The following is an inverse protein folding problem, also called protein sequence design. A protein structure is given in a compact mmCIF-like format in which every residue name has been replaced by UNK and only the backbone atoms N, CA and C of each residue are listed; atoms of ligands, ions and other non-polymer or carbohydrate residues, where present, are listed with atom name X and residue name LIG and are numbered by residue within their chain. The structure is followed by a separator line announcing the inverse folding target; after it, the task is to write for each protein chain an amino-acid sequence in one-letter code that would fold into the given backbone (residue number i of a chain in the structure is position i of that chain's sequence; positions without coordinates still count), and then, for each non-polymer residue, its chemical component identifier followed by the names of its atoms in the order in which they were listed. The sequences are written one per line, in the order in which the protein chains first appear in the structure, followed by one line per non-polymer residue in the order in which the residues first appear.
data_IF_704483968193
#
_entry.id   IF_704483968193
#
_cell.length_a   1.000
_cell.length_b   1.000
_cell.length_c   1.000
_cell.angle_alpha   90.00
_cell.angle_beta   90.00
_cell.angle_gamma   90.00
#
_symmetry.space_group_name_H-M   'P 1'
#
loop_
_entity.id
_entity.type
_entity.pdbx_description
1 polymer ?
#
# COMPACT_ATOMS: atom_id res chain seq x y z
N UNK A 1 15.57 -7.24 -8.50
CA UNK A 1 15.28 -7.85 -7.17
C UNK A 1 13.51 -7.35 -6.74
N UNK A 2 12.58 -8.35 -6.99
CA UNK A 2 11.74 -7.88 -6.26
C UNK A 2 11.63 -7.76 -5.21
N UNK A 3 11.43 -6.38 -4.71
CA UNK A 3 11.01 -5.52 -3.53
C UNK A 3 10.30 -6.60 -2.66
N UNK A 4 10.90 -7.47 -0.94
CA UNK A 4 10.82 -7.78 0.04
C UNK A 4 9.30 -6.83 0.37
N UNK A 5 7.94 -7.12 -0.23
CA UNK A 5 6.98 -6.16 1.08
C UNK A 5 6.96 -7.32 2.32
N UNK A 6 8.08 -7.08 3.22
CA UNK A 6 7.96 -7.51 4.33
C UNK A 6 6.82 -7.50 5.41
N UNK A 7 6.08 -6.56 4.46
CA UNK A 7 4.61 -5.69 5.42
C UNK A 7 3.21 -6.10 4.54
N UNK A 8 3.68 -6.79 3.68
CA UNK A 8 2.44 -7.38 2.75
C UNK A 8 2.52 -9.25 2.99
N UNK A 9 1.43 -9.53 3.72
CA UNK A 9 1.46 -10.80 3.71
C UNK A 9 1.37 -12.09 2.63
N UNK A 10 2.05 -12.38 2.26
CA UNK A 10 2.64 -13.28 1.22
C UNK A 10 1.60 -14.31 1.47
N UNK A 11 0.82 -14.64 0.47
CA UNK A 11 -0.21 -16.05 0.39
C UNK A 11 0.68 -16.87 1.03
N UNK A 12 0.81 -17.24 2.49
CA UNK A 12 1.12 -18.79 2.65
C UNK A 12 0.51 -19.77 2.08
N UNK A 13 1.63 -20.99 1.57
CA UNK A 13 0.63 -21.75 0.51
C UNK A 13 -0.35 -22.35 1.71
N UNK A 14 -1.02 -21.72 2.78
CA UNK A 14 -2.02 -22.32 3.39
C UNK A 14 -3.64 -22.49 2.96
N UNK A 15 -4.03 -23.75 2.34
CA UNK A 15 -5.16 -23.55 1.86
C UNK A 15 -6.01 -24.59 3.01
N UNK A 16 -6.94 -24.08 3.56
CA UNK A 16 -7.71 -24.46 4.47
C UNK A 16 -8.42 -25.28 3.81
N UNK A 17 -8.92 -26.66 4.41
CA UNK A 17 -9.37 -27.50 3.78
C UNK A 17 -11.19 -27.52 4.21
N UNK A 18 -10.83 -26.66 5.03
CA UNK A 18 -12.61 -26.52 5.84
C UNK A 18 -13.24 -25.14 5.97
N UNK A 19 -14.00 -24.62 6.16
CA UNK A 19 -14.88 -23.14 5.99
C UNK A 19 -14.51 -22.93 7.98
N UNK A 20 -14.46 -23.96 8.70
CA UNK A 20 -14.13 -23.78 10.31
C UNK A 20 -12.76 -23.54 10.31
N UNK A 21 -11.89 -24.63 9.08
CA UNK A 21 -10.39 -24.57 9.80
C UNK A 21 -9.73 -22.56 8.86
N UNK A 22 -10.55 -22.11 7.95
CA UNK A 22 -10.37 -20.97 7.30
C UNK A 22 -10.95 -19.72 8.31
N UNK A 23 -11.82 -19.82 9.00
CA UNK A 23 -12.09 -19.10 10.10
C UNK A 23 -11.05 -18.84 10.93
N UNK A 24 -10.64 -20.21 11.56
CA UNK A 24 -9.45 -19.98 12.16
C UNK A 24 -8.24 -19.42 12.02
N UNK A 25 -8.13 -19.97 10.66
CA UNK A 25 -6.78 -19.18 10.49
C UNK A 25 -7.14 -17.83 10.21
N UNK A 26 -8.25 -17.25 10.07
CA UNK A 26 -8.18 -15.76 9.89
C UNK A 26 -8.02 -14.73 11.38
N UNK A 27 -8.91 -15.47 12.26
CA UNK A 27 -9.08 -15.38 13.84
C UNK A 27 -7.58 -15.70 14.54
N UNK A 28 -6.45 -16.37 14.09
CA UNK A 28 -5.16 -16.38 14.36
C UNK A 28 -4.43 -15.77 13.40
N UNK A 29 -4.70 -14.90 12.36
CA UNK A 29 -3.83 -13.88 11.47
C UNK A 29 -3.20 -14.88 10.97
N UNK A 30 -3.59 -16.05 10.27
CA UNK A 30 -2.67 -17.00 9.52
C UNK A 30 -3.24 -16.46 7.98
N UNK A 31 -4.22 -16.16 7.79
CA UNK A 31 -5.52 -15.83 6.45
C UNK A 31 -5.58 -14.92 6.63
N UNK A 32 -5.47 -14.18 5.34
CA UNK A 32 -6.09 -12.59 5.46
C UNK A 32 -7.23 -12.80 5.33
N UNK A 33 -8.46 -12.03 5.53
CA UNK A 33 -9.93 -11.63 5.61
C UNK A 33 -9.69 -12.08 4.03
N UNK A 34 -9.61 -11.39 3.00
CA UNK A 34 -9.77 -11.63 1.92
C UNK A 34 -9.93 -12.81 1.15
N UNK A 35 -8.53 -13.18 1.16
CA UNK A 35 -8.65 -15.00 0.75
C UNK A 35 -9.71 -15.93 2.15
N UNK A 36 -10.26 -15.59 3.25
CA UNK A 36 -11.11 -16.27 3.50
C UNK A 36 -12.82 -16.13 2.78
N UNK A 37 -12.75 -14.91 2.49
CA UNK A 37 -14.08 -14.50 1.78
C UNK A 37 -14.05 -15.38 0.51
N UNK A 38 -12.56 -15.39 -0.35
CA UNK A 38 -12.51 -16.73 -1.23
C UNK A 38 -12.91 -17.74 -1.28
N UNK A 39 -12.20 -18.08 0.21
CA UNK A 39 -12.20 -19.97 0.42
C UNK A 39 -13.66 -20.13 0.54
N UNK A 40 -14.68 -19.10 1.11
CA UNK A 40 -15.91 -19.34 1.24
C UNK A 40 -16.51 -19.59 0.53
N UNK A 41 -16.50 -18.18 -0.79
CA UNK A 41 -17.74 -18.56 -1.39
C UNK A 41 -17.61 -18.94 -2.90
N UNK A 42 -16.30 -19.73 -2.53
CA UNK A 42 -16.14 -20.42 -4.03
C UNK A 42 -15.55 -19.70 -5.16
N UNK A 43 -15.24 -18.54 -4.99
CA UNK A 43 -14.97 -17.37 -6.07
C UNK A 43 -13.40 -17.29 -5.93
N UNK A 44 -12.99 -17.43 -7.66
CA UNK A 44 -11.16 -17.57 -7.96
C UNK A 44 -10.94 -16.34 -7.33
N UNK A 45 -9.47 -16.36 -7.00
CA UNK A 45 -9.14 -15.27 -7.19
C UNK A 45 -8.94 -14.71 -8.36
N UNK A 46 -8.96 -12.82 -8.62
CA UNK A 46 -9.27 -12.12 -9.85
C UNK A 46 -7.65 -12.93 -10.67
N UNK A 47 -6.77 -12.50 -10.04
CA UNK A 47 -5.55 -13.18 -10.48
C UNK A 47 -5.09 -14.81 -10.78
N UNK A 48 -5.84 -15.75 -10.66
CA UNK A 48 -5.62 -16.69 -10.76
C UNK A 48 -6.52 -16.77 -12.25
N UNK A 49 -5.68 -17.71 -13.65
CA UNK A 49 -6.38 -18.07 -15.18
C UNK A 49 -7.04 -19.31 -14.46
N UNK A 50 -8.66 -19.32 -15.50
CA UNK A 50 -8.52 -18.55 -16.87
C UNK A 50 -9.71 -17.00 -15.92
N UNK A 51 -9.44 -15.79 -16.69
CA UNK A 51 -10.03 -14.67 -15.93
C UNK A 51 -10.85 -14.63 -16.14
N UNK A 52 -11.69 -13.99 -15.10
CA UNK A 52 -13.36 -13.54 -15.09
C UNK A 52 -13.14 -12.32 -15.92
N UNK A 53 -13.14 -12.04 -17.05
CA UNK A 53 -13.99 -10.81 -17.65
C UNK A 53 -14.76 -9.57 -17.40
N UNK A 54 -16.05 -10.87 -17.48
CA UNK A 54 -17.12 -9.69 -16.91
C UNK A 54 -16.90 -9.45 -15.84
N UNK A 55 -16.16 -9.91 -14.18
CA UNK A 55 -15.55 -9.44 -13.38
C UNK A 55 -14.92 -8.43 -12.98
N UNK A 56 -14.00 -8.30 -14.00
CA UNK A 56 -12.78 -7.29 -14.25
C UNK A 56 -13.45 -5.69 -15.11
N UNK A 57 -14.76 -6.13 -15.86
CA UNK A 57 -15.35 -4.88 -16.35
C UNK A 57 -15.88 -4.65 -15.43
N UNK A 58 -16.62 -5.36 -14.72
CA UNK A 58 -17.90 -4.91 -13.48
C UNK A 58 -16.27 -3.83 -12.61
N UNK A 59 -16.02 -4.48 -11.67
CA UNK A 59 -14.67 -3.76 -11.08
C UNK A 59 -14.11 -2.53 -11.83
N UNK A 60 -13.87 -2.54 -13.27
CA UNK A 60 -13.29 -1.44 -13.76
C UNK A 60 -14.35 -0.41 -14.15
N UNK A 61 -15.79 -0.86 -13.69
CA UNK A 61 -16.69 0.52 -13.85
C UNK A 61 -16.85 1.18 -12.71
N UNK A 62 -16.46 0.61 -11.15
CA UNK A 62 -16.68 1.22 -10.36
C UNK A 62 -15.86 2.56 -9.98
N UNK A 63 -16.33 3.50 -9.48
CA UNK A 63 -16.25 4.85 -9.22
C UNK A 63 -14.83 4.86 -8.27
N UNK A 64 -15.13 4.18 -7.25
CA UNK A 64 -15.04 4.51 -5.84
C UNK A 64 -13.61 2.74 -5.38
N UNK A 65 -13.01 2.39 -6.16
CA UNK A 65 -12.12 1.75 -5.98
C UNK A 65 -10.62 2.13 -5.07
N UNK A 66 -10.40 1.52 -4.34
CA UNK A 66 -9.14 1.35 -3.21
C UNK A 66 -8.08 0.90 -4.02
N UNK A 67 -6.54 1.90 -3.72
CA UNK A 67 -5.87 1.49 -4.39
C UNK A 67 -5.20 0.17 -4.49
N UNK A 68 -5.64 -0.55 -3.44
CA UNK A 68 -4.92 -2.21 -3.31
C UNK A 68 -5.59 -3.11 -4.52
N UNK A 69 -7.17 -2.66 -4.51
CA UNK A 69 -8.09 -2.95 -5.90
C UNK A 69 -7.56 -2.44 -7.04
N UNK A 70 -7.09 -1.25 -7.92
CA UNK A 70 -6.56 -1.07 -8.90
C UNK A 70 -5.17 -1.36 -9.30
N UNK A 71 -3.91 -1.53 -8.42
CA UNK A 71 -2.82 -2.64 -8.68
C UNK A 71 -2.91 -3.72 -8.71
N UNK A 72 -3.56 -4.45 -8.00
CA UNK A 72 -4.36 -6.18 -8.38
C UNK A 72 -5.04 -5.79 -9.76
N UNK A 73 -6.01 -5.30 -9.74
CA UNK A 73 -6.40 -5.43 -11.68
C UNK A 73 -5.28 -4.73 -12.90
N UNK A 74 -4.81 -3.72 -12.45
CA UNK A 74 -3.64 -3.47 -13.40
C UNK A 74 -2.78 -4.51 -13.40
N UNK A 75 -2.38 -5.69 -12.33
CA UNK A 75 -1.31 -6.67 -12.74
C UNK A 75 -1.96 -7.74 -13.36
N UNK A 76 -3.39 -8.28 -13.34
CA UNK A 76 -4.84 -8.81 -14.11
C UNK A 76 -4.21 -8.08 -15.80
N UNK A 77 -4.83 -7.18 -15.79
CA UNK A 77 -5.00 -6.48 -17.03
C UNK A 77 -3.41 -6.61 -17.74
N UNK A 78 -2.12 -6.40 -17.22
CA UNK A 78 -0.88 -6.47 -17.79
C UNK A 78 -0.48 -7.89 -18.23
N UNK A 79 -1.25 -9.10 -17.56
CA UNK A 79 -1.36 -10.06 -17.89
C UNK A 79 -1.96 -10.21 -19.13
N UNK A 80 -3.24 -9.55 -19.43
CA UNK A 80 -4.12 -9.63 -20.65
C UNK A 80 -3.41 -9.16 -21.30
N UNK A 81 -2.73 -7.96 -21.77
CA UNK A 81 -2.14 -7.88 -22.73
C UNK A 81 -0.85 -8.31 -23.42
N UNK A 82 -0.65 -9.64 -22.49
CA UNK A 82 0.28 -10.65 -23.29
C UNK A 82 -0.09 -11.98 -24.13
N UNK A 83 -1.46 -11.90 -23.99
CA UNK A 83 -2.67 -12.68 -24.51
C UNK A 83 -2.56 -12.94 -26.03
N UNK A 84 -2.83 -14.21 -26.29
CA UNK A 84 -2.08 -14.46 -28.14
C UNK A 84 -3.60 -13.88 -28.72
N UNK A 85 -4.35 -13.91 -27.95
CA UNK A 85 -5.93 -13.67 -28.47
C UNK A 85 -5.43 -11.56 -28.64
N UNK A 86 -6.33 -11.30 -29.75
CA UNK A 86 -6.17 -9.64 -29.71
C UNK A 86 -7.08 -9.20 -29.53
N UNK A 87 -8.37 -9.85 -29.37
CA UNK A 87 -8.99 -9.00 -27.97
C UNK A 87 -8.94 -9.05 -26.92
N UNK A 88 -8.69 -9.77 -26.26
CA UNK A 88 -8.11 -9.96 -25.00
C UNK A 88 -6.83 -9.05 -24.76
N UNK A 89 -5.91 -9.11 -25.36
CA UNK A 89 -5.09 -8.09 -25.16
C UNK A 89 -4.95 -6.79 -25.58
N UNK A 90 -6.24 -6.30 -26.30
CA UNK A 90 -7.05 -4.58 -26.51
C UNK A 90 -7.92 -4.60 -25.21
N UNK A 91 -8.49 -5.39 -24.62
CA UNK A 91 -9.29 -4.97 -23.54
C UNK A 91 -8.30 -5.22 -22.45
N UNK A 92 -7.20 -5.77 -22.27
CA UNK A 92 -6.40 -5.48 -21.04
C UNK A 92 -5.29 -4.27 -21.00
N UNK A 93 -5.12 -3.54 -22.69
CA UNK A 93 -4.56 -2.58 -22.59
C UNK A 93 -5.56 -1.29 -22.39
N UNK A 94 -6.97 -1.29 -23.02
CA UNK A 94 -7.69 -0.19 -22.56
C UNK A 94 -8.06 -0.16 -21.31
N UNK A 95 -8.32 -1.46 -20.35
CA UNK A 95 -8.62 -1.25 -18.75
C UNK A 95 -7.42 -0.45 -18.21
N UNK A 96 -6.22 -0.74 -18.24
CA UNK A 96 -4.86 -0.22 -17.41
C UNK A 96 -5.15 1.28 -18.23
N UNK A 97 -5.55 2.06 -19.25
CA UNK A 97 -5.72 2.91 -19.37
C UNK A 97 -7.17 3.80 -19.27
N UNK A 98 -7.93 3.27 -19.28
CA UNK A 98 -8.81 3.44 -18.37
C UNK A 98 -8.52 3.51 -16.37
N UNK A 99 -7.76 2.84 -16.03
CA UNK A 99 -7.63 3.04 -14.27
C UNK A 99 -6.65 3.77 -14.00
N UNK A 100 -5.63 4.35 -15.12
CA UNK A 100 -4.99 5.50 -15.24
C UNK A 100 -5.66 7.00 -15.52
N UNK A 101 -5.89 6.64 -16.37
CA UNK A 101 -7.63 7.99 -16.85
C UNK A 101 -8.05 8.31 -15.61
N UNK A 102 -8.58 7.51 -15.20
CA UNK A 102 -9.43 7.88 -13.57
C UNK A 102 -8.84 8.41 -12.49
N UNK A 103 -7.66 7.84 -12.10
CA UNK A 103 -6.48 8.34 -11.31
C UNK A 103 -6.18 9.91 -11.70
N UNK A 104 -5.80 10.20 -12.95
CA UNK A 104 -5.33 10.97 -13.64
C UNK A 104 -6.87 12.10 -13.32
N UNK A 105 -7.75 11.99 -13.74
CA UNK A 105 -8.71 12.64 -13.43
C UNK A 105 -9.13 13.20 -12.27
N UNK A 106 -9.19 11.95 -10.87
CA UNK A 106 -9.31 12.12 -9.54
C UNK A 106 -8.30 13.31 -9.06
N UNK A 107 -7.06 13.29 -9.38
CA UNK A 107 -6.24 14.52 -9.16
C UNK A 107 -5.95 15.76 -9.79
N UNK A 108 -6.49 15.73 -11.22
CA UNK A 108 -6.82 17.09 -11.95
C UNK A 108 -7.79 17.86 -11.44
N UNK A 109 -9.21 17.01 -11.14
CA UNK A 109 -10.08 17.54 -9.98
C UNK A 109 -9.85 18.16 -8.90
N UNK A 110 -9.06 17.72 -8.06
CA UNK A 110 -8.52 18.75 -6.82
C UNK A 110 -7.66 19.36 -7.23
N UNK A 111 -6.34 19.15 -8.31
CA UNK A 111 -5.37 20.02 -8.56
C UNK A 111 -6.22 21.21 -9.01
N UNK A 112 -7.76 21.56 -10.28
CA UNK A 112 -8.46 22.46 -10.53
C UNK A 112 -8.98 23.66 -9.38
N UNK A 113 -9.01 23.74 -8.58
CA UNK A 113 -9.05 24.43 -7.12
C UNK A 113 -7.64 25.11 -6.90
N UNK A 114 -7.76 26.59 -7.10
CA UNK A 114 -6.64 27.63 -6.77
C UNK A 114 -5.88 27.37 -5.61
N UNK A 115 -4.64 27.45 -5.66
CA UNK A 115 -3.42 26.47 -4.52
C UNK A 115 -3.75 27.30 -3.34
N UNK A 116 -4.04 28.76 -3.57
CA UNK A 116 -4.71 29.51 -1.84
C UNK A 116 -5.85 28.94 -1.87
N UNK A 117 -6.59 28.31 -2.22
CA UNK A 117 -7.86 28.00 -1.72
C UNK A 117 -8.32 26.80 -1.23
N UNK A 118 -7.00 25.72 -1.24
CA UNK A 118 -6.60 24.73 -0.65
C UNK A 118 -6.60 24.83 0.53
N UNK A 119 -7.25 24.32 1.57
CA UNK A 119 -7.12 24.20 2.93
C UNK A 119 -5.93 22.61 2.91
N UNK A 120 -5.43 22.24 4.38
CA UNK A 120 -4.89 21.23 4.28
C UNK A 120 -4.82 19.47 4.06
N UNK A 121 -6.52 19.50 4.66
CA UNK A 121 -7.28 18.19 4.03
C UNK A 121 -7.24 18.28 2.46
N UNK A 122 -7.53 19.39 1.59
CA UNK A 122 -7.19 19.07 -0.14
C UNK A 122 -6.20 18.77 -0.23
N UNK A 123 -5.09 19.51 -0.14
CA UNK A 123 -3.25 19.05 0.43
C UNK A 123 -2.99 17.91 0.66
N UNK A 124 -3.55 17.51 1.40
CA UNK A 124 -3.25 15.93 2.03
C UNK A 124 -4.02 14.83 1.27
N UNK A 125 -5.09 15.15 0.47
CA UNK A 125 -5.74 14.54 -0.45
C UNK A 125 -4.94 14.45 -1.78
N UNK A 126 -4.77 15.42 -2.32
CA UNK A 126 -4.11 16.03 -3.47
C UNK A 126 -2.60 14.73 -3.37
N UNK A 127 -1.93 15.02 -2.60
CA UNK A 127 -0.56 14.04 -2.29
C UNK A 127 -0.82 12.83 -2.28
N UNK A 128 -2.39 11.89 -1.67
CA UNK A 128 -2.68 10.55 -1.87
C UNK A 128 -3.02 10.32 -3.46
N UNK A 129 -3.47 11.18 -4.03
CA UNK A 129 -4.03 10.91 -5.14
C UNK A 129 -2.58 10.72 -6.10
N UNK A 130 -1.57 11.70 -5.79
CA UNK A 130 -0.23 11.50 -6.42
C UNK A 130 0.33 10.32 -6.56
N UNK A 131 -0.09 9.98 -5.13
CA UNK A 131 0.89 9.00 -4.79
C UNK A 131 0.58 7.44 -5.41
N UNK A 132 -0.70 7.65 -5.79
CA UNK A 132 -1.53 6.45 -6.38
C UNK A 132 -0.99 6.33 -7.72
N UNK A 133 -1.23 7.35 -8.45
CA UNK A 133 -0.68 7.64 -9.69
C UNK A 133 0.70 7.10 -9.46
N UNK A 134 1.63 7.35 -8.59
CA UNK A 134 3.17 6.88 -8.83
C UNK A 134 3.45 5.13 -8.32
N UNK A 135 1.73 4.65 -7.71
CA UNK A 135 2.00 3.48 -7.75
C UNK A 135 1.28 2.95 -8.93
N UNK A 136 0.62 3.11 -9.58
CA UNK A 136 -0.07 2.72 -11.18
C UNK A 136 1.27 2.60 -11.70
N UNK A 137 1.73 3.87 -11.80
CA UNK A 137 3.28 3.87 -12.99
C UNK A 137 4.24 3.13 -12.33
N UNK A 138 4.93 2.41 -11.16
CA UNK A 138 5.31 1.73 -10.49
C UNK A 138 6.49 0.93 -11.36
N UNK A 139 6.71 0.76 -13.05
CA UNK A 139 7.20 0.02 -13.89
C UNK A 139 7.90 0.97 -14.53
N UNK A 140 7.65 2.23 -14.62
CA UNK A 140 7.72 3.40 -15.47
C UNK A 140 8.38 4.30 -14.39
N UNK A 141 9.79 4.23 -14.28
CA UNK A 141 10.38 4.80 -13.51
C UNK A 141 10.57 6.52 -13.09
N UNK A 142 10.47 6.87 -14.49
CA UNK A 142 10.71 8.55 -14.31
C UNK A 142 9.32 9.24 -14.46
N UNK A 143 8.30 8.53 -14.71
CA UNK A 143 6.63 8.39 -14.50
C UNK A 143 6.44 8.48 -13.50
N UNK A 144 6.76 7.49 -12.53
CA UNK A 144 6.77 7.26 -11.15
C UNK A 144 7.25 8.31 -10.22
N UNK A 145 8.50 8.63 -10.60
CA UNK A 145 9.54 10.02 -9.92
C UNK A 145 8.89 11.21 -10.07
N UNK A 146 8.35 11.48 -10.95
CA UNK A 146 7.07 12.54 -10.70
C UNK A 146 6.40 12.61 -10.30
N UNK A 147 5.29 11.58 -10.40
CA UNK A 147 4.18 11.75 -9.16
C UNK A 147 4.65 11.77 -7.84
N UNK A 148 5.93 10.88 -7.60
CA UNK A 148 6.35 10.72 -6.11
C UNK A 148 6.58 12.52 -5.78
N UNK A 149 7.31 12.77 -6.53
CA UNK A 149 7.63 14.63 -6.22
C UNK A 149 6.31 15.21 -6.35
N UNK A 150 5.82 15.31 -6.99
CA UNK A 150 4.12 16.33 -6.70
C UNK A 150 3.32 15.67 -5.54
N UNK A 151 3.21 14.19 -4.94
CA UNK A 151 2.78 13.97 -3.61
C UNK A 151 3.36 14.49 -2.72
N UNK A 152 5.36 14.84 -2.80
CA UNK A 152 5.93 15.24 -1.37
C UNK A 152 5.34 16.67 -1.38
N UNK A 153 5.44 17.43 -2.66
CA UNK A 153 5.12 18.20 -2.17
C UNK A 153 4.22 19.25 -1.95
N UNK A 154 2.76 18.22 -2.21
CA UNK A 154 1.40 18.55 -1.75
C UNK A 154 1.40 17.95 -0.37
N UNK A 155 1.70 17.06 0.20
CA UNK A 155 1.52 16.62 1.29
C UNK A 155 2.72 17.39 2.20
N UNK A 156 4.02 18.05 1.88
CA UNK A 156 4.61 19.21 2.92
C UNK A 156 3.89 20.37 2.69
N UNK A 157 3.18 20.85 1.95
CA UNK A 157 2.24 21.92 2.02
C UNK A 157 0.73 21.22 2.90
N UNK A 158 0.37 20.01 2.77
CA UNK A 158 -0.94 19.88 3.46
C UNK A 158 -0.82 19.53 5.37
N UNK A 159 0.86 19.53 5.52
CA UNK A 159 1.31 19.49 7.04
C UNK A 159 1.59 20.72 7.49
N UNK A 160 2.10 21.66 6.69
CA UNK A 160 2.80 22.99 7.10
C UNK A 160 1.51 23.70 7.99
N UNK A 161 0.12 23.28 7.58
CA UNK A 161 -0.86 23.94 7.98
C UNK A 161 -1.54 23.24 9.33
N UNK A 162 -0.80 22.22 9.92
CA UNK A 162 -1.76 21.63 11.16
C UNK A 162 -1.12 20.65 11.22
N UNK A 163 -1.20 19.74 12.74
CA UNK A 163 -0.49 18.51 13.10
C UNK A 163 -1.18 17.14 12.18
N UNK A 164 0.79 16.40 11.88
CA UNK A 164 0.05 15.38 10.92
C UNK A 164 -0.63 13.92 11.60
N UNK A 165 -1.46 13.53 10.95
CA UNK A 165 -2.00 12.37 11.54
C UNK A 165 -1.22 11.21 11.16
N UNK A 166 -1.12 9.91 12.34
CA UNK A 166 -0.48 9.15 11.76
C UNK A 166 -0.83 8.41 10.14
N UNK A 167 -1.80 8.22 9.97
CA UNK A 167 -1.73 8.11 8.27
C UNK A 167 -1.21 9.41 7.04
N UNK A 168 -1.40 10.52 7.90
CA UNK A 168 -0.33 11.33 6.62
C UNK A 168 1.16 11.13 6.92
N UNK A 169 1.79 10.82 8.24
CA UNK A 169 2.93 10.39 8.62
C UNK A 169 3.25 9.17 7.82
N UNK A 170 2.74 8.16 7.24
CA UNK A 170 2.28 6.81 7.10
C UNK A 170 2.83 6.99 5.34
N UNK A 171 2.01 8.18 4.93
CA UNK A 171 1.82 8.52 3.92
C UNK A 171 3.33 9.04 3.31
N UNK A 172 4.26 9.77 4.26
CA UNK A 172 5.22 10.74 3.99
C UNK A 172 6.13 9.84 4.29
N UNK A 173 6.01 8.86 4.93
CA UNK A 173 7.40 7.43 4.63
C UNK A 173 7.16 6.71 3.55
N UNK A 174 6.68 6.44 3.31
CA UNK A 174 6.08 5.73 1.78
C UNK A 174 6.83 6.72 0.69
N UNK A 175 6.33 7.81 0.40
CA UNK A 175 6.73 9.17 -0.63
C UNK A 175 8.13 8.50 -0.29
N UNK A 176 9.27 9.30 1.03
CA UNK A 176 10.12 9.46 1.12
C UNK A 176 11.47 8.04 0.68
N UNK A 177 11.01 7.17 1.32
CA UNK A 177 11.06 5.76 0.96
C UNK A 177 11.19 5.66 -0.30
N UNK A 178 10.02 5.92 -0.97
CA UNK A 178 9.98 5.31 -2.61
C UNK A 178 11.29 6.45 -3.53
N UNK A 179 11.28 7.63 -3.11
CA UNK A 179 12.40 8.54 -3.02
C UNK A 179 13.59 8.10 -3.23
N UNK A 180 13.92 7.24 -2.04
CA UNK A 180 14.90 6.72 -1.35
C UNK A 180 15.96 7.91 -0.63
N UNK A 181 14.74 8.52 0.10
CA UNK A 181 15.34 9.97 0.64
C UNK A 181 15.01 9.31 2.46
N UNK A 182 15.50 8.17 2.75
CA UNK A 182 15.40 7.11 3.99
C UNK A 182 15.77 8.38 5.47
N UNK A 183 16.62 8.94 5.41
CA UNK A 183 17.21 9.59 6.51
C UNK A 183 15.80 11.08 6.81
N UNK A 184 15.51 11.57 5.48
CA UNK A 184 14.27 12.38 5.79
C UNK A 184 13.32 11.77 6.72
N UNK A 185 12.27 10.64 5.75
CA UNK A 185 11.64 9.71 6.80
C UNK A 185 11.95 9.45 8.12
N UNK A 186 12.79 9.01 8.52
CA UNK A 186 13.32 8.69 10.18
C UNK A 186 13.21 10.36 11.08
N UNK A 187 13.98 11.53 10.74
CA UNK A 187 13.65 12.97 10.65
C UNK A 187 12.22 13.16 11.00
N UNK A 188 11.42 12.85 10.29
CA UNK A 188 10.21 13.24 10.07
C UNK A 188 9.10 12.79 11.60
N UNK A 189 9.58 11.22 11.71
CA UNK A 189 8.74 10.18 12.51
C UNK A 189 9.63 11.02 14.00
N UNK A 190 10.97 10.96 13.74
CA UNK A 190 11.91 11.61 15.47
C UNK A 190 10.90 12.86 16.16
N UNK A 191 10.84 13.87 15.23
CA UNK A 191 10.04 14.82 15.51
C UNK A 191 8.81 15.26 15.40
N UNK A 192 8.25 13.66 15.36
CA UNK A 192 6.81 13.78 15.77
C UNK A 192 6.67 14.06 17.49
N UNK A 193 4.95 14.56 17.58
CA UNK A 193 4.89 14.76 19.26
C UNK A 193 5.13 13.33 19.94
N UNK A 194 4.57 12.50 19.58
CA UNK A 194 4.88 11.14 20.19
C UNK A 194 5.98 10.12 19.55
N UNK A 195 7.11 10.33 19.56
CA UNK A 195 8.16 9.10 18.75
C UNK A 195 8.13 7.71 19.14
N UNK A 196 7.06 7.67 20.75
CA UNK A 196 7.23 6.55 21.13
C UNK A 196 5.95 5.49 20.90
N UNK A 197 4.88 6.20 20.73
CA UNK A 197 3.67 5.85 19.71
C UNK A 197 4.01 4.46 19.08
N UNK A 198 3.11 3.24 19.27
CA UNK A 198 3.06 2.18 18.68
C UNK A 198 2.88 2.55 17.20
N UNK A 199 2.11 2.92 16.46
CA UNK A 199 2.28 3.46 15.31
C UNK A 199 3.31 4.17 14.92
N UNK A 200 4.05 4.79 15.27
CA UNK A 200 5.23 5.78 14.99
C UNK A 200 6.55 4.50 15.10
N UNK A 201 6.47 4.28 15.95
CA UNK A 201 7.42 3.13 16.25
C UNK A 201 7.40 1.84 14.54
N UNK A 202 5.82 1.47 14.44
CA UNK A 202 6.30 1.05 13.56
C UNK A 202 6.25 1.35 12.14
N UNK A 203 6.35 2.41 11.94
CA UNK A 203 6.61 3.11 10.88
C UNK A 203 8.19 3.34 10.88
N UNK A 204 8.83 3.63 12.00
CA UNK A 204 10.38 3.89 11.93
C UNK A 204 10.75 2.25 11.75
N UNK A 205 10.36 1.17 12.24
CA UNK A 205 10.88 0.21 11.56
C UNK A 205 10.71 -0.16 10.05
N UNK A 206 9.48 -0.08 9.71
CA UNK A 206 9.60 0.19 8.31
C UNK A 206 10.82 0.66 7.16
N UNK A 207 10.69 2.32 8.14
CA UNK A 207 11.12 3.03 7.50
C UNK A 207 13.08 2.60 7.49
N UNK A 208 13.22 2.10 8.89
CA UNK A 208 14.82 1.38 9.13
C UNK A 208 15.09 0.29 7.86
N UNK A 209 14.05 -0.76 7.70
CA UNK A 209 14.19 -1.45 7.18
C UNK A 209 14.68 -1.29 5.55
N UNK A 210 13.76 -0.86 4.73
CA UNK A 210 14.02 0.11 3.40
C UNK A 210 15.60 0.49 3.54
N UNK A 211 16.09 1.05 4.48
CA UNK A 211 17.21 1.58 4.64
C UNK A 211 18.31 0.78 4.84
N UNK A 212 18.04 -0.58 4.95
CA UNK A 212 19.10 -1.68 5.41
C UNK A 212 19.49 -1.73 6.74
N UNK A 213 18.79 -0.70 7.87
CA UNK A 213 19.33 -0.78 9.08
C UNK A 213 18.42 -1.54 10.05
N UNK A 214 18.75 -2.85 10.22
CA UNK A 214 18.04 -3.93 11.19
C UNK A 214 18.43 -3.75 12.41
N UNK A 215 19.42 -3.20 12.94
CA UNK A 215 20.12 -2.71 14.22
C UNK A 215 18.73 -1.86 14.60
N UNK A 216 18.69 -1.02 14.06
CA UNK A 216 17.05 -0.24 13.75
C UNK A 216 16.05 -0.33 14.07
N UNK A 217 15.89 -1.57 12.91
CA UNK A 217 14.44 -2.29 13.14
C UNK A 217 14.10 -3.26 14.27
N UNK A 218 15.21 -4.04 14.93
CA UNK A 218 15.35 -4.48 16.31
C UNK A 218 15.13 -3.63 17.40
N UNK A 219 15.36 -2.72 16.91
CA UNK A 219 15.46 -1.44 18.34
C UNK A 219 14.20 -1.45 17.99
N UNK A 220 13.56 -0.83 17.17
CA UNK A 220 11.57 -0.89 17.66
C UNK A 220 10.77 -1.57 17.68
N UNK A 221 11.52 -2.72 16.91
CA UNK A 221 10.48 -4.02 17.76
C UNK A 221 10.45 -4.51 19.44
N UNK A 222 11.98 -4.06 19.30
CA UNK A 222 12.24 -4.11 21.17
C UNK A 222 11.04 -3.31 22.02
N UNK A 223 11.08 -1.79 21.54
CA UNK A 223 10.37 -1.05 22.70
C UNK A 223 9.14 -1.28 22.03
N UNK A 224 8.67 -2.40 21.17
CA UNK A 224 7.00 -2.73 20.51
C UNK A 224 6.64 -3.71 21.59
N UNK A 225 8.10 -4.38 22.15
CA UNK A 225 7.39 -5.98 22.94
C UNK A 225 6.79 -6.06 23.47
N UNK A 226 6.97 -5.15 25.06
CA UNK A 226 6.05 -5.01 26.17
C UNK A 226 4.48 -5.12 25.74
N UNK A 227 4.21 -4.37 24.73
CA UNK A 227 2.50 -3.90 24.42
C UNK A 227 2.06 -4.79 23.30
N UNK A 228 2.61 -6.12 22.57
CA UNK A 228 3.07 -6.89 21.45
C UNK A 228 1.39 -7.39 21.68
N UNK A 229 1.06 -8.04 22.45
CA UNK A 229 -0.85 -8.49 22.54
C UNK A 229 -1.65 -7.31 22.37
N UNK A 230 -1.21 -6.05 22.05
CA UNK A 230 -2.34 -5.23 21.89
C UNK A 230 -2.25 -4.37 20.85
N UNK A 231 -1.20 -4.92 19.73
CA UNK A 231 -1.09 -4.67 17.97
C UNK A 231 -1.64 -5.60 17.52
N UNK A 232 -1.86 -5.23 15.73
CA UNK A 232 -2.35 -6.41 15.23
C UNK A 232 -1.74 -7.58 15.12
N UNK A 233 -2.31 -8.98 14.53
CA UNK A 233 -1.55 -10.33 14.62
C UNK A 233 -0.40 -10.06 13.32
N UNK A 234 -0.70 -9.12 12.71
CA UNK A 234 0.69 -8.74 11.56
C UNK A 234 1.71 -8.25 12.37
N UNK A 235 1.33 -7.32 13.15
CA UNK A 235 2.10 -6.32 13.92
C UNK A 235 3.17 -7.34 14.81
N UNK A 236 2.55 -8.27 15.17
CA UNK A 236 3.04 -9.04 16.72
C UNK A 236 3.62 -10.53 15.47
N UNK A 237 3.19 -10.36 14.26
CA UNK A 237 4.65 -11.63 13.81
C UNK A 237 5.98 -10.90 13.78
N UNK A 238 5.91 -9.36 13.24
CA UNK A 238 7.29 -8.73 12.85
C UNK A 238 7.51 -8.23 14.39
N UNK A 239 7.27 -7.82 15.02
CA UNK A 239 7.76 -7.95 16.35
C UNK A 239 8.50 -8.74 16.57
N UNK A 240 7.23 -10.37 16.95
CA UNK A 240 7.90 -11.47 17.23
C UNK A 240 9.85 -12.06 16.35
N UNK A 241 9.26 -11.89 15.20
CA UNK A 241 10.49 -11.99 14.70
C UNK A 241 11.70 -11.43 14.62
N UNK A 242 11.44 -9.95 14.45
CA UNK A 242 12.83 -9.83 15.41
C UNK A 242 13.27 -9.36 16.51
N UNK A 243 12.82 -9.86 17.48
CA UNK A 243 13.29 -9.71 18.75
C UNK A 243 13.64 -11.40 19.42
N UNK A 244 13.65 -12.33 18.05
CA UNK A 244 13.85 -13.53 18.45
C UNK A 244 15.30 -13.80 17.73
N UNK A 245 15.65 -12.86 16.91
CA UNK A 245 17.19 -12.98 16.42
C UNK A 245 18.49 -12.27 17.20
N UNK A 246 17.79 -11.69 18.82
CA UNK A 246 18.58 -11.24 19.18
C UNK A 246 19.26 -12.35 20.76
N UNK A 247 18.52 -13.31 20.61
CA UNK A 247 18.34 -14.67 21.37
C UNK A 247 19.32 -15.69 20.57
#
# INVERSE_FOLDING_TARGET
MPGFDFFRSRRLGYRPRTPAAALRAVETGTLPVEDFIYASTSAKPLDEEPFDLEEIERLLSRQDMVLQTSLLLKRVLGKLTDSLEQETALFGAEGIAALEGRALEGAALIASRHPRERDSKTWKRLARKYYELSELHRDTGSVRNFYLGLAHDALQRGMAGGEASVPDLALAVDILVSLGLHHQGTRLLEGSPDPRRPEILMLAARAAFHRGDYQGVSDCCRALAPIRDSLSPEEQRVVSFWTQLDG
#
